data_IF_924558124748
#
_entry.id   IF_924558124748
#
_cell.length_a   1.000
_cell.length_b   1.000
_cell.length_c   1.000
_cell.angle_alpha   90.00
_cell.angle_beta   90.00
_cell.angle_gamma   90.00
#
_symmetry.space_group_name_H-M   'P 1'
#
loop_
_entity.id
_entity.type
_entity.pdbx_description
1 polymer ?
#
# COMPACT_ATOMS: atom_id res chain seq x y z
N UNK A 1 -10.25 10.87 -4.36
CA UNK A 1 -11.33 10.19 -4.01
C UNK A 1 -11.52 8.66 -4.10
N UNK A 2 -10.36 7.76 -5.23
CA UNK A 2 -10.53 6.38 -5.67
C UNK A 2 -10.10 5.52 -4.56
N UNK A 3 -9.09 6.07 -3.05
CA UNK A 3 -8.72 5.10 -2.24
C UNK A 3 -9.64 5.13 -1.70
N UNK A 4 -10.81 5.64 -1.29
CA UNK A 4 -11.91 5.65 -0.36
C UNK A 4 -12.87 4.42 -1.05
N UNK A 5 -13.37 4.39 -2.08
CA UNK A 5 -13.91 3.41 -3.00
C UNK A 5 -13.53 1.60 -2.89
N UNK A 6 -11.75 2.04 -2.98
CA UNK A 6 -11.09 0.91 -2.97
C UNK A 6 -11.02 0.64 -1.95
N UNK A 7 -11.00 1.35 -0.68
CA UNK A 7 -10.82 1.11 1.12
C UNK A 7 -12.47 0.04 0.86
N UNK A 8 -13.67 0.49 0.92
CA UNK A 8 -15.09 0.25 0.79
C UNK A 8 -15.01 -1.27 -0.04
N UNK A 9 -14.71 -1.41 -1.16
CA UNK A 9 -14.65 -3.04 -1.48
C UNK A 9 -13.64 -3.64 -1.02
N UNK A 10 -12.53 -3.17 -0.50
CA UNK A 10 -11.94 -4.11 0.49
C UNK A 10 -12.42 -4.59 1.65
N UNK A 11 -13.19 -3.53 1.94
CA UNK A 11 -14.09 -4.44 3.72
C UNK A 11 -15.33 -4.63 3.14
N UNK A 12 -15.81 -4.44 1.96
CA UNK A 12 -17.14 -5.16 1.58
C UNK A 12 -18.00 -4.70 2.12
N UNK A 13 -17.91 -3.10 1.81
CA UNK A 13 -18.76 -2.27 2.86
C UNK A 13 -18.99 -1.09 1.91
N UNK A 14 -20.41 -0.41 1.78
CA UNK A 14 -21.20 0.34 0.50
C UNK A 14 -20.76 2.02 0.98
N UNK A 15 -19.66 2.58 0.19
CA UNK A 15 -19.24 3.74 0.27
C UNK A 15 -20.42 4.82 0.37
N UNK A 16 -21.08 5.04 -0.68
CA UNK A 16 -22.29 5.82 -1.41
C UNK A 16 -21.31 6.65 -2.29
N UNK A 17 -22.30 7.60 -2.45
CA UNK A 17 -21.52 8.89 -3.51
C UNK A 17 -20.45 9.69 -2.36
N UNK A 18 -19.39 9.34 -3.12
CA UNK A 18 -18.24 10.62 -2.62
C UNK A 18 -18.01 12.09 -3.24
N UNK A 19 -18.45 13.32 -2.69
CA UNK A 19 -18.18 14.27 -3.01
C UNK A 19 -17.12 15.15 -2.05
N UNK A 20 -17.27 16.09 -2.38
CA UNK A 20 -16.32 17.71 -1.94
C UNK A 20 -17.37 18.44 -1.50
N UNK A 21 -17.59 19.06 -0.25
CA UNK A 21 -18.90 20.28 0.86
C UNK A 21 -17.93 21.57 -0.46
N UNK A 22 -18.50 22.39 0.02
CA UNK A 22 -18.23 24.03 -0.19
C UNK A 22 -16.86 24.07 0.07
N UNK A 23 -16.20 23.73 1.38
CA UNK A 23 -15.35 24.05 1.58
C UNK A 23 -13.90 23.33 1.46
N UNK A 24 -14.21 22.30 -0.04
CA UNK A 24 -13.38 21.12 -0.23
C UNK A 24 -13.10 20.40 0.23
N UNK A 25 -13.59 19.67 1.57
CA UNK A 25 -13.53 19.12 2.13
C UNK A 25 -14.58 17.61 1.80
N UNK A 26 -13.46 16.39 1.75
CA UNK A 26 -13.93 15.09 1.30
C UNK A 26 -15.71 14.62 1.89
N UNK A 27 -16.53 14.76 1.72
CA UNK A 27 -17.99 14.00 2.28
C UNK A 27 -18.53 12.98 1.53
N UNK A 28 -19.28 11.91 2.37
CA UNK A 28 -20.33 11.25 1.82
C UNK A 28 -20.99 10.64 3.10
N UNK A 29 -22.22 10.00 2.44
CA UNK A 29 -23.55 9.91 3.40
C UNK A 29 -23.13 8.53 4.12
N UNK A 30 -22.83 7.99 4.87
CA UNK A 30 -22.77 6.32 5.88
C UNK A 30 -24.21 6.70 6.64
N UNK A 31 -24.80 5.45 6.69
CA UNK A 31 -25.59 5.35 7.20
C UNK A 31 -27.06 6.82 7.97
N UNK A 32 -27.06 7.27 6.81
CA UNK A 32 -27.78 8.46 6.77
C UNK A 32 -27.12 9.60 7.76
N UNK A 33 -25.99 9.31 8.28
CA UNK A 33 -24.65 10.68 8.58
C UNK A 33 -23.95 10.84 7.30
N UNK A 34 -23.77 12.74 7.12
CA UNK A 34 -22.79 13.03 6.61
C UNK A 34 -21.72 12.77 7.37
N UNK A 35 -20.45 12.39 6.62
CA UNK A 35 -19.24 12.09 7.33
C UNK A 35 -18.22 12.68 6.46
N UNK A 36 -17.47 13.59 7.16
CA UNK A 36 -16.50 14.74 6.13
C UNK A 36 -15.14 14.09 6.88
N UNK A 37 -14.15 14.57 6.10
CA UNK A 37 -12.79 14.28 6.09
C UNK A 37 -12.34 12.19 5.71
N UNK A 38 -10.93 13.11 5.16
CA UNK A 38 -10.66 11.23 4.23
C UNK A 38 -10.24 10.61 5.74
N UNK A 39 -9.81 10.93 6.76
CA UNK A 39 -9.43 9.80 7.53
C UNK A 39 -11.14 9.38 8.55
N UNK A 40 -11.98 10.46 8.69
CA UNK A 40 -13.46 9.98 9.75
C UNK A 40 -14.07 9.16 8.80
N UNK A 41 -14.02 9.39 7.10
CA UNK A 41 -14.58 8.10 6.54
C UNK A 41 -14.32 7.01 6.43
N UNK A 42 -12.68 6.58 6.20
CA UNK A 42 -11.88 5.53 5.76
C UNK A 42 -12.33 4.68 7.87
N UNK A 43 -12.17 5.49 8.67
CA UNK A 43 -12.08 4.99 10.32
C UNK A 43 -13.82 4.30 10.28
N UNK A 44 -14.90 5.14 9.62
CA UNK A 44 -16.48 4.64 9.75
C UNK A 44 -16.78 3.49 9.02
N UNK A 45 -15.84 3.28 7.50
CA UNK A 45 -16.12 2.30 7.01
C UNK A 45 -15.51 0.88 7.60
N UNK A 46 -14.17 0.97 8.37
CA UNK A 46 -13.64 0.04 9.12
C UNK A 46 -14.50 -0.21 10.05
N UNK A 47 -14.95 0.63 10.74
CA UNK A 47 -15.63 0.07 12.35
C UNK A 47 -17.14 -0.62 11.56
N UNK A 48 -17.83 -0.16 10.52
CA UNK A 48 -18.95 -0.73 9.69
C UNK A 48 -18.88 -2.01 9.51
N UNK A 49 -17.40 -2.10 9.07
CA UNK A 49 -17.34 -3.37 8.67
C UNK A 49 -16.73 -4.99 9.44
N UNK A 50 -16.92 -4.38 10.58
CA UNK A 50 -16.64 -4.91 12.08
C UNK A 50 -15.26 -5.46 12.10
N UNK A 51 -14.33 -4.31 11.99
CA UNK A 51 -13.58 -4.00 12.04
C UNK A 51 -13.26 -4.04 13.05
N UNK A 52 -12.84 -4.59 14.63
CA UNK A 52 -12.17 -3.75 15.73
C UNK A 52 -10.57 -3.43 15.98
N UNK A 53 -10.71 -2.18 16.18
CA UNK A 53 -9.27 -1.80 16.38
C UNK A 53 -8.94 -1.29 17.90
N UNK A 54 -8.23 -1.66 18.88
CA UNK A 54 -8.36 -0.81 19.88
C UNK A 54 -7.90 0.65 19.92
N UNK A 55 -8.36 1.44 20.93
CA UNK A 55 -7.71 3.00 20.95
C UNK A 55 -6.74 3.43 20.52
N UNK A 56 -6.08 2.51 20.86
CA UNK A 56 -3.97 3.25 20.50
C UNK A 56 -4.07 2.77 18.72
N UNK A 57 -4.98 1.83 18.03
CA UNK A 57 -4.71 1.39 16.68
C UNK A 57 -5.54 2.55 16.14
N UNK A 58 -6.68 2.79 16.48
CA UNK A 58 -7.56 3.79 15.92
C UNK A 58 -6.63 5.36 15.91
N UNK A 59 -6.46 6.01 16.91
CA UNK A 59 -5.89 7.34 17.15
C UNK A 59 -4.54 6.90 16.25
N UNK A 60 -3.52 5.92 16.26
CA UNK A 60 -2.54 5.92 15.19
C UNK A 60 -2.53 5.85 13.72
N UNK A 61 -4.15 5.43 13.45
CA UNK A 61 -4.57 5.29 12.26
C UNK A 61 -5.00 6.11 11.81
N UNK A 62 -5.70 7.17 12.85
CA UNK A 62 -6.30 8.80 12.52
C UNK A 62 -4.80 9.33 11.79
N UNK A 63 -4.31 9.31 12.45
CA UNK A 63 -2.95 10.27 12.57
C UNK A 63 -2.16 10.40 11.18
N UNK A 64 -2.19 8.39 10.50
CA UNK A 64 -1.63 8.65 9.07
C UNK A 64 -2.32 8.64 8.56
N UNK A 65 -3.95 8.60 8.30
CA UNK A 65 -5.11 8.96 7.39
C UNK A 65 -5.27 10.17 7.06
N UNK A 66 -4.97 11.22 8.28
CA UNK A 66 -4.70 12.70 8.62
C UNK A 66 -3.41 13.25 7.95
N UNK A 67 -2.49 12.47 7.74
CA UNK A 67 -0.52 12.78 7.27
C UNK A 67 -0.97 12.22 5.71
N UNK A 68 -1.59 11.52 5.43
CA UNK A 68 -2.08 11.01 3.93
C UNK A 68 -2.65 11.78 3.59
N UNK A 69 -4.45 12.36 4.28
CA UNK A 69 -4.90 13.55 3.28
C UNK A 69 -4.43 14.82 3.35
N UNK A 70 -3.67 15.41 3.61
CA UNK A 70 -2.79 16.68 3.94
C UNK A 70 -2.01 16.71 3.21
N UNK A 71 -1.03 15.66 3.12
CA UNK A 71 0.12 15.74 1.62
C UNK A 71 -0.35 14.59 0.36
N UNK A 72 -0.89 13.76 0.25
CA UNK A 72 -0.48 13.12 -0.82
C UNK A 72 -1.28 13.74 -1.62
N UNK A 73 -2.55 14.35 -1.79
CA UNK A 73 -2.33 15.47 -3.27
C UNK A 73 -1.13 16.30 -3.89
N UNK A 74 -0.28 17.05 -2.86
CA UNK A 74 0.89 17.36 -3.20
C UNK A 74 1.77 16.33 -3.84
N UNK A 75 2.19 15.15 -3.03
CA UNK A 75 3.22 14.13 -3.61
C UNK A 75 2.37 13.77 -4.60
N UNK A 76 1.06 13.78 -5.11
CA UNK A 76 0.98 13.32 -6.22
C UNK A 76 1.48 14.37 -7.35
N UNK A 77 1.06 15.38 -7.24
CA UNK A 77 1.08 16.90 -8.18
C UNK A 77 3.50 17.20 -8.52
N UNK A 78 4.14 16.52 -7.63
CA UNK A 78 5.36 16.78 -7.40
C UNK A 78 6.18 15.51 -7.02
N UNK A 79 6.78 15.14 -7.83
CA UNK A 79 7.66 14.08 -7.28
C UNK A 79 8.76 13.86 -6.48
N UNK A 80 9.84 15.53 -6.71
CA UNK A 80 10.26 15.42 -5.52
C UNK A 80 9.71 15.77 -4.06
N UNK A 81 8.51 16.49 -3.68
CA UNK A 81 8.09 16.34 -2.64
C UNK A 81 7.76 14.97 -2.43
N UNK A 82 6.74 14.21 -3.57
CA UNK A 82 6.85 12.80 -3.47
C UNK A 82 8.03 12.16 -2.06
N UNK A 83 8.96 12.11 -2.84
CA UNK A 83 10.34 11.79 -2.51
C UNK A 83 10.41 12.08 -0.73
N UNK A 84 10.06 13.17 -0.44
CA UNK A 84 10.34 13.78 0.98
C UNK A 84 9.02 12.86 1.84
N UNK A 85 8.05 13.25 1.19
CA UNK A 85 6.43 12.95 1.77
C UNK A 85 7.01 10.99 2.41
N UNK A 86 7.68 9.98 1.04
CA UNK A 86 8.02 9.28 1.50
C UNK A 86 9.25 8.87 2.39
N UNK A 87 9.81 9.50 2.41
CA UNK A 87 11.20 9.50 3.21
C UNK A 87 10.35 9.39 4.74
N UNK A 88 9.78 10.30 4.90
CA UNK A 88 8.88 10.55 6.43
C UNK A 88 7.82 9.48 6.40
N UNK A 89 7.16 8.85 5.97
CA UNK A 89 6.41 7.18 6.00
C UNK A 89 7.73 5.70 6.14
N UNK A 90 8.71 6.51 5.14
CA UNK A 90 9.90 5.25 5.43
C UNK A 90 10.11 5.30 6.91
N UNK A 91 10.78 6.36 7.76
CA UNK A 91 11.36 6.92 9.14
C UNK A 91 10.22 5.93 9.89
N UNK A 92 8.84 6.65 9.84
CA UNK A 92 7.87 5.62 10.68
C UNK A 92 7.77 4.22 11.05
N UNK A 93 8.04 4.06 9.38
CA UNK A 93 8.36 2.33 9.28
C UNK A 93 9.21 1.93 9.97
N UNK A 94 10.34 2.13 9.91
CA UNK A 94 12.03 1.97 10.28
C UNK A 94 11.62 1.37 11.52
N UNK A 95 10.76 1.22 12.53
CA UNK A 95 10.70 -0.15 13.71
C UNK A 95 9.34 -0.79 13.62
N UNK A 96 8.66 -0.51 12.54
CA UNK A 96 7.10 -1.34 12.58
C UNK A 96 6.94 -2.00 11.51
N UNK A 97 6.52 -3.01 11.61
CA UNK A 97 5.88 -4.32 10.48
C UNK A 97 4.68 -3.16 9.60
N UNK A 98 3.96 -2.47 10.55
CA UNK A 98 2.74 -1.60 10.12
C UNK A 98 3.12 -0.49 10.65
N UNK A 99 1.80 0.54 9.67
CA UNK A 99 1.74 2.15 10.78
C UNK A 99 1.71 1.90 12.02
N UNK A 100 0.53 0.99 11.98
CA UNK A 100 0.10 1.17 13.55
C UNK A 100 1.12 0.07 14.90
N UNK A 101 1.88 -0.36 13.94
CA UNK A 101 2.98 -1.15 14.53
C UNK A 101 2.66 -2.68 14.22
N UNK A 102 2.20 -3.74 14.84
CA UNK A 102 2.80 -5.10 14.46
C UNK A 102 1.31 -5.71 13.91
N UNK A 103 0.13 -4.76 13.48
CA UNK A 103 -0.88 -5.48 13.76
C UNK A 103 -1.44 -4.76 12.05
N UNK A 104 -1.85 -5.53 10.63
CA UNK A 104 -2.01 -4.88 9.59
C UNK A 104 -3.36 -3.84 10.38
N UNK A 105 -3.77 -2.56 9.83
CA UNK A 105 -4.58 -1.78 9.96
C UNK A 105 -5.43 -1.20 8.68
N UNK A 106 -6.56 -0.79 8.49
CA UNK A 106 -7.22 0.15 7.55
C UNK A 106 -5.91 0.52 7.07
N UNK A 107 -5.51 1.65 7.84
CA UNK A 107 -4.93 2.86 7.45
C UNK A 107 -3.58 2.48 6.83
N UNK A 108 -3.62 1.17 6.70
CA UNK A 108 -2.06 0.10 5.88
C UNK A 108 -2.68 0.25 4.10
N UNK A 109 -4.20 -0.37 4.42
CA UNK A 109 -4.33 -0.53 3.08
C UNK A 109 -4.57 0.89 1.96
N UNK A 110 -5.41 2.04 3.08
CA UNK A 110 -5.29 2.80 2.42
C UNK A 110 -4.62 4.09 2.10
N UNK A 111 -3.24 3.47 3.01
CA UNK A 111 -1.71 4.32 2.67
C UNK A 111 -1.49 3.46 1.11
N UNK A 112 -1.03 2.69 1.28
CA UNK A 112 -1.10 1.62 0.25
C UNK A 112 -1.37 2.51 -0.91
N UNK A 113 -2.64 2.34 -1.31
CA UNK A 113 -3.12 2.71 -2.12
C UNK A 113 -3.11 4.07 -2.49
N UNK A 114 -2.99 4.75 -1.60
CA UNK A 114 -2.38 6.40 -1.71
C UNK A 114 -0.70 6.50 -2.53
N UNK A 115 -0.25 5.69 -1.84
CA UNK A 115 1.68 5.63 -2.20
C UNK A 115 1.67 5.15 -3.49
N UNK A 116 1.50 3.79 -3.50
CA UNK A 116 1.47 3.11 -4.67
C UNK A 116 1.91 3.49 -5.85
N UNK A 117 1.04 4.56 -6.68
CA UNK A 117 1.17 5.65 -7.72
C UNK A 117 2.69 6.40 -7.52
N UNK A 118 2.71 6.84 -6.49
CA UNK A 118 4.38 7.40 -6.09
C UNK A 118 5.46 6.68 -5.88
N UNK A 119 5.40 5.44 -6.05
CA UNK A 119 6.32 4.94 -5.77
C UNK A 119 6.78 4.03 -7.23
N UNK A 120 5.56 4.27 -8.13
CA UNK A 120 6.01 3.41 -9.40
C UNK A 120 6.73 5.21 -10.31
N UNK A 121 6.52 5.89 -10.26
CA UNK A 121 7.24 7.32 -10.96
C UNK A 121 8.65 7.60 -10.03
N UNK A 122 9.18 7.11 -8.99
CA UNK A 122 10.52 7.30 -8.67
C UNK A 122 11.53 6.57 -9.34
N UNK A 123 12.86 7.10 -9.58
CA UNK A 123 13.64 6.12 -10.23
C UNK A 123 14.47 5.16 -8.93
N UNK A 124 15.07 4.19 -9.57
CA UNK A 124 15.01 2.66 -8.60
C UNK A 124 15.90 3.29 -7.47
N UNK A 125 17.02 3.88 -7.69
CA UNK A 125 17.97 4.75 -6.85
C UNK A 125 17.06 5.49 -5.57
N UNK A 126 15.65 6.24 -5.96
CA UNK A 126 15.44 6.73 -4.93
C UNK A 126 14.35 5.69 -4.27
N UNK A 127 14.18 4.39 -4.72
CA UNK A 127 13.06 3.05 -4.41
C UNK A 127 13.80 2.31 -3.34
N UNK A 128 15.13 2.80 -3.60
CA UNK A 128 16.44 1.95 -2.86
C UNK A 128 16.91 2.64 -1.66
N UNK A 129 16.26 3.86 -1.92
CA UNK A 129 16.67 4.58 -0.56
C UNK A 129 15.11 4.86 0.24
N UNK A 130 14.33 3.89 0.17
CA UNK A 130 13.14 3.69 0.38
C UNK A 130 12.76 2.10 1.40
N UNK A 131 13.98 1.79 1.83
CA UNK A 131 13.76 0.07 1.92
C UNK A 131 12.57 -0.30 2.83
N UNK A 132 11.94 0.50 4.22
CA UNK A 132 11.21 0.10 4.82
C UNK A 132 9.61 0.45 4.34
N UNK A 133 9.75 1.30 3.28
CA UNK A 133 8.50 1.18 2.75
C UNK A 133 8.26 0.13 1.28
N UNK A 134 9.08 -0.22 0.81
CA UNK A 134 9.30 -1.28 -0.44
C UNK A 134 9.25 -2.59 0.54
N UNK A 135 9.87 -2.75 1.70
CA UNK A 135 9.15 -3.94 2.49
C UNK A 135 8.13 -4.17 2.95
N UNK A 136 7.60 -2.94 3.74
CA UNK A 136 6.12 -3.12 3.83
C UNK A 136 4.92 -2.81 2.59
N UNK A 137 5.06 -2.61 1.76
CA UNK A 137 4.62 -2.70 0.06
C UNK A 137 4.45 -3.78 -0.07
N UNK A 138 5.78 -5.00 -0.41
CA UNK A 138 5.93 -6.13 -0.86
C UNK A 138 4.91 -7.14 0.43
N UNK A 139 5.06 -6.73 1.75
CA UNK A 139 4.49 -7.69 2.43
C UNK A 139 2.95 -7.36 2.62
N UNK A 140 2.49 -6.53 2.22
CA UNK A 140 1.16 -6.15 1.76
C UNK A 140 0.69 -6.51 0.68
N UNK A 141 1.30 -6.84 -0.22
CA UNK A 141 1.25 -7.31 -1.45
C UNK A 141 1.24 -8.87 -1.89
N UNK A 142 1.75 -9.30 -0.60
CA UNK A 142 1.78 -10.66 -0.33
C UNK A 142 0.19 -11.49 0.69
N UNK A 143 -0.39 -10.28 1.05
CA UNK A 143 -1.29 -10.50 1.32
C UNK A 143 -3.19 -11.09 0.51
N UNK A 144 -3.94 -12.03 0.69
CA UNK A 144 -4.75 -12.81 -0.13
C UNK A 144 -5.77 -11.57 -0.78
N UNK A 145 -6.00 -10.64 0.74
CA UNK A 145 -7.29 -9.81 0.21
C UNK A 145 -6.74 -8.01 -0.19
N UNK A 146 -5.79 -8.03 0.12
CA UNK A 146 -5.00 -6.64 -0.17
C UNK A 146 -4.90 -6.27 -2.19
N UNK A 147 -4.35 -7.78 -2.76
CA UNK A 147 -4.62 -7.71 -4.20
C UNK A 147 -6.18 -7.69 -4.96
N UNK A 148 -7.23 -7.92 -4.33
CA UNK A 148 -8.62 -8.28 -4.89
C UNK A 148 -8.57 -6.63 -5.62
N UNK A 149 -8.53 -5.48 -5.44
CA UNK A 149 -7.86 -4.42 -5.63
C UNK A 149 -7.26 -3.69 -7.15
N UNK A 150 -5.89 -4.50 -7.11
CA UNK A 150 -5.41 -4.37 -8.12
C UNK A 150 -5.37 -4.71 -9.11
N UNK A 151 -5.26 -4.33 -10.80
CA UNK A 151 -5.75 -4.90 -11.54
C UNK A 151 -5.15 -6.29 -12.30
N UNK A 152 -5.58 -7.14 -13.07
CA UNK A 152 -4.92 -7.77 -13.43
C UNK A 152 -3.68 -8.27 -13.76
N UNK A 153 -3.24 -6.94 -13.99
CA UNK A 153 -1.94 -7.07 -14.88
C UNK A 153 -0.94 -6.83 -13.55
N UNK A 154 -0.79 -6.52 -12.48
CA UNK A 154 -0.38 -6.62 -11.37
C UNK A 154 -0.29 -7.82 -10.15
N UNK A 155 -0.61 -8.71 -11.34
CA UNK A 155 -1.13 -9.96 -11.03
C UNK A 155 0.02 -10.94 -11.49
N UNK A 156 0.90 -10.79 -12.14
CA UNK A 156 1.86 -11.54 -12.44
C UNK A 156 1.97 -11.90 -10.95
N UNK A 157 1.93 -13.79 -10.40
CA UNK A 157 2.89 -14.00 -9.04
C UNK A 157 4.17 -13.67 -8.97
N UNK A 158 4.96 -12.54 -8.53
CA UNK A 158 6.13 -12.41 -8.07
C UNK A 158 6.92 -13.76 -8.58
N UNK A 159 8.07 -13.94 -9.77
CA UNK A 159 8.13 -15.27 -9.75
C UNK A 159 8.74 -15.96 -8.31
N UNK A 160 8.26 -16.85 -8.53
CA UNK A 160 9.00 -17.91 -7.43
C UNK A 160 10.27 -17.99 -6.92
N UNK A 161 11.21 -17.49 -6.36
CA UNK A 161 12.54 -18.00 -6.31
C UNK A 161 12.90 -19.07 -5.96
N UNK A 162 13.38 -19.34 -7.11
CA UNK A 162 13.81 -20.91 -7.33
C UNK A 162 15.57 -21.53 -7.16
N UNK A 163 15.39 -22.02 -5.88
CA UNK A 163 16.80 -22.94 -5.37
C UNK A 163 17.64 -23.43 -5.98
N UNK A 164 19.20 -23.59 -6.66
CA UNK A 164 19.54 -24.60 -7.35
C UNK A 164 18.94 -25.92 -7.23
N UNK A 165 18.68 -26.43 -5.78
CA UNK A 165 18.22 -27.64 -5.61
C UNK A 165 16.72 -28.28 -6.35
N UNK A 166 15.94 -26.90 -7.03
CA UNK A 166 14.61 -26.72 -7.59
C UNK A 166 14.85 -26.53 -8.98
N UNK A 167 16.14 -26.72 -9.09
CA UNK A 167 16.42 -26.42 -10.70
C UNK A 167 16.30 -27.80 -11.77
N UNK A 168 16.62 -28.73 -10.63
CA UNK A 168 16.81 -30.14 -11.96
C UNK A 168 15.23 -30.44 -12.66
N UNK A 169 13.89 -29.99 -12.44
CA UNK A 169 12.64 -30.19 -12.63
C UNK A 169 12.31 -28.72 -13.41
N UNK A 170 12.81 -27.84 -13.55
CA UNK A 170 12.46 -26.95 -14.41
C UNK A 170 12.78 -27.05 -16.13
N UNK A 171 11.57 -26.66 -17.15
CA UNK A 171 11.70 -26.80 -18.52
C UNK A 171 12.96 -25.11 -19.24
N UNK A 172 13.82 -25.43 -19.14
CA UNK A 172 14.82 -24.60 -19.95
C UNK A 172 14.22 -23.95 -21.31
N UNK A 173 13.08 -23.73 -21.81
CA UNK A 173 12.76 -23.57 -23.30
C UNK A 173 12.34 -22.50 -22.96
N UNK A 174 11.09 -21.76 -21.91
CA UNK A 174 10.76 -21.12 -21.42
C UNK A 174 11.16 -19.64 -21.47
N UNK A 175 10.65 -18.10 -21.66
CA UNK A 175 11.47 -17.04 -21.89
C UNK A 175 11.89 -16.74 -19.93
N UNK A 176 13.25 -16.55 -19.86
CA UNK A 176 13.70 -15.87 -18.62
C UNK A 176 13.83 -14.63 -18.36
N UNK A 177 13.30 -14.28 -17.39
CA UNK A 177 13.78 -12.53 -16.91
C UNK A 177 14.74 -12.23 -16.14
N UNK A 178 15.50 -12.25 -16.35
CA UNK A 178 16.88 -11.53 -15.36
C UNK A 178 17.01 -10.57 -14.67
N UNK A 179 16.58 -10.39 -13.52
CA UNK A 179 16.84 -9.54 -12.41
C UNK A 179 17.99 -9.16 -11.66
N UNK A 180 18.80 -8.25 -11.69
CA UNK A 180 19.79 -8.33 -10.82
C UNK A 180 19.86 -7.68 -9.45
N UNK A 181 19.33 -8.76 -8.27
CA UNK A 181 18.89 -7.98 -6.86
C UNK A 181 20.13 -7.57 -5.99
N UNK A 182 20.63 -6.86 -5.53
CA UNK A 182 21.94 -6.10 -5.03
C UNK A 182 22.24 -7.40 -3.53
N UNK A 183 21.22 -7.75 -3.72
CA UNK A 183 21.77 -8.94 -2.13
C UNK A 183 22.06 -10.42 -2.67
N UNK A 184 22.35 -10.64 -3.50
CA UNK A 184 23.29 -12.16 -3.77
C UNK A 184 23.97 -12.22 -3.02
N UNK A 185 24.30 -13.23 -1.99
CA UNK A 185 25.67 -13.42 -1.38
C UNK A 185 26.66 -13.53 -2.80
N UNK A 186 27.93 -13.29 -2.46
CA UNK A 186 28.80 -13.86 -4.06
C UNK A 186 28.79 -15.27 -4.11
N UNK A 187 28.47 -15.40 -5.69
CA UNK A 187 28.73 -16.67 -5.78
C UNK A 187 26.99 -17.28 -6.43
N UNK A 188 26.05 -16.78 -6.38
CA UNK A 188 25.14 -17.50 -6.96
C UNK A 188 24.48 -16.53 -7.94
N UNK A 189 23.89 -16.90 -8.99
CA UNK A 189 22.77 -16.58 -9.61
C UNK A 189 21.11 -16.58 -9.30
N UNK A 190 20.44 -16.19 -9.50
CA UNK A 190 19.05 -15.97 -8.97
C UNK A 190 18.45 -16.06 -10.76
N UNK A 191 17.91 -17.46 -11.16
CA UNK A 191 16.96 -17.25 -12.28
C UNK A 191 15.62 -17.49 -11.78
N UNK A 192 14.79 -16.72 -12.13
CA UNK A 192 13.66 -16.51 -12.06
C UNK A 192 12.48 -17.27 -13.25
N UNK A 193 11.96 -18.10 -13.38
CA UNK A 193 10.94 -18.88 -14.23
C UNK A 193 9.61 -18.43 -14.15
N UNK A 194 8.98 -18.24 -15.78
CA UNK A 194 7.68 -18.22 -15.48
C UNK A 194 7.16 -19.56 -15.99
#
# INVERSE_FOLDING_TARGET
>A
MDVVKVVGKYLNTPVGTVCYNTDKVLTTVLDKENVEGFASIILRLATKSGISMSQVQTLLSYQWLEHLSMYANQAHANTNFALIFLQGLNKGLQKNTFLTGNHLTIADVAAYHSIYPMMERLSILEQESLVHVCRWIKHLQSKPKATKSVPNWAIEPLPKQLYPHELKDVDLTKPVLYFPQPFSFPGYPVILYL
#
